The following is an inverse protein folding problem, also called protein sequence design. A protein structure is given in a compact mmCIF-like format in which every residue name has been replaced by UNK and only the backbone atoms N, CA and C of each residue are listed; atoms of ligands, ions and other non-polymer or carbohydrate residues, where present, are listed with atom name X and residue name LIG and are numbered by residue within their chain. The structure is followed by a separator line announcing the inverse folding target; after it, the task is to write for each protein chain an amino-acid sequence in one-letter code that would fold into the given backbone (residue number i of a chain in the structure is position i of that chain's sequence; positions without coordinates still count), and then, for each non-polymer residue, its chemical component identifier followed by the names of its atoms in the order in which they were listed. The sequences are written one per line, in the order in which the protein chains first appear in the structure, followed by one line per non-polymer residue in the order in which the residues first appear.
data_IF_120809127085
#
_entry.id   IF_120809127085
#
_cell.length_a   1.000
_cell.length_b   1.000
_cell.length_c   1.000
_cell.angle_alpha   90.00
_cell.angle_beta   90.00
_cell.angle_gamma   90.00
#
_symmetry.space_group_name_H-M   'P 1'
#
loop_
_entity.id
_entity.type
_entity.pdbx_description
1 polymer ?
#
# COMPACT_ATOMS: atom_id res chain seq x y z
N UNK A 1 5.97 4.67 -17.29
CA UNK A 1 4.95 3.37 -16.97
C UNK A 1 3.59 4.44 -16.33
N UNK A 2 2.39 3.68 -17.13
CA UNK A 2 1.20 4.42 -16.72
C UNK A 2 0.84 4.21 -15.47
N UNK A 3 0.27 5.81 -14.69
CA UNK A 3 -0.27 5.69 -12.93
C UNK A 3 -1.46 5.23 -13.48
N UNK A 4 -2.29 5.11 -11.85
CA UNK A 4 -3.58 5.23 -11.75
C UNK A 4 -4.46 5.88 -12.36
N UNK A 5 -4.20 7.37 -11.78
CA UNK A 5 -4.27 8.72 -12.15
C UNK A 5 -4.12 9.19 -13.65
N UNK A 6 -3.67 8.32 -14.57
CA UNK A 6 -4.06 8.62 -16.04
C UNK A 6 -5.29 8.25 -16.23
N UNK A 7 -5.80 7.42 -15.81
CA UNK A 7 -6.85 7.29 -16.33
C UNK A 7 -7.79 8.05 -15.67
N UNK A 8 -8.22 9.28 -15.97
CA UNK A 8 -8.21 10.57 -15.21
C UNK A 8 -7.56 11.54 -15.51
N UNK A 9 -7.74 12.14 -16.56
CA UNK A 9 -6.76 13.10 -16.88
C UNK A 9 -7.28 14.79 -16.95
N UNK A 10 -8.76 14.60 -16.20
CA UNK A 10 -9.40 15.96 -15.80
C UNK A 10 -9.16 16.41 -14.09
N UNK A 11 -8.22 15.20 -13.74
CA UNK A 11 -8.01 15.14 -12.08
C UNK A 11 -6.75 15.73 -11.57
N UNK A 12 -6.71 16.96 -11.41
CA UNK A 12 -5.42 17.25 -11.02
C UNK A 12 -4.51 16.42 -9.50
N UNK A 13 -4.30 15.34 -9.71
CA UNK A 13 -3.41 14.44 -8.61
C UNK A 13 -2.01 15.08 -8.09
N UNK A 14 -2.19 15.52 -7.06
CA UNK A 14 -1.12 15.65 -5.98
C UNK A 14 -0.40 14.21 -5.58
N UNK A 15 1.17 13.77 -6.40
CA UNK A 15 1.74 12.95 -5.60
C UNK A 15 2.22 12.60 -4.51
N UNK A 16 2.55 13.63 -4.13
CA UNK A 16 2.99 14.00 -2.03
C UNK A 16 1.95 14.23 -1.18
N UNK A 17 0.54 13.96 -1.66
CA UNK A 17 -0.68 13.96 -0.84
C UNK A 17 -0.82 12.50 -0.55
N UNK A 18 -1.28 11.88 1.08
CA UNK A 18 -1.74 10.86 1.17
C UNK A 18 -2.95 10.56 0.57
N UNK A 19 -2.21 8.90 -0.34
CA UNK A 19 -3.12 8.37 -1.21
C UNK A 19 -4.95 8.49 -0.94
N UNK A 20 -5.07 8.28 0.57
CA UNK A 20 -6.76 7.90 0.43
C UNK A 20 -7.20 9.46 0.61
N UNK A 21 -6.43 10.38 0.84
CA UNK A 21 -6.96 11.63 0.32
C UNK A 21 -7.03 12.47 -1.15
N UNK A 22 -6.12 11.70 -1.64
CA UNK A 22 -6.09 11.82 -3.11
C UNK A 22 -7.62 10.98 -3.86
N UNK A 23 -7.30 9.85 -3.53
CA UNK A 23 -8.79 8.98 -4.08
C UNK A 23 -10.45 9.68 -3.51
N UNK A 24 -10.18 10.28 -2.28
CA UNK A 24 -11.22 10.75 -2.09
C UNK A 24 -11.59 11.84 -2.89
N UNK A 25 -10.71 12.80 -2.87
CA UNK A 25 -11.24 13.98 -4.31
C UNK A 25 -11.05 13.63 -5.64
N UNK A 26 -10.56 12.59 -6.04
CA UNK A 26 -11.13 11.81 -7.37
C UNK A 26 -12.77 11.27 -7.22
N UNK A 27 -12.81 10.57 -6.40
CA UNK A 27 -14.04 9.67 -6.11
C UNK A 27 -15.37 10.90 -5.93
N UNK A 28 -15.11 12.44 -5.00
CA UNK A 28 -15.86 13.33 -5.36
C UNK A 28 -16.41 13.54 -7.06
N UNK A 29 -15.25 14.31 -7.01
CA UNK A 29 -14.97 14.73 -8.91
C UNK A 29 -16.37 13.62 -9.56
N UNK A 30 -15.94 12.89 -9.42
CA UNK A 30 -16.73 11.42 -10.22
C UNK A 30 -17.85 11.05 -10.03
N UNK A 31 -18.56 11.90 -8.74
CA UNK A 31 -19.62 11.36 -8.32
C UNK A 31 -19.73 9.77 -7.85
N UNK A 32 -19.02 9.18 -7.37
CA UNK A 32 -18.72 8.12 -6.55
C UNK A 32 -19.66 8.02 -5.54
N UNK A 33 -20.58 7.01 -4.83
CA UNK A 33 -20.96 6.87 -3.41
C UNK A 33 -19.67 6.51 -2.44
N UNK A 34 -19.79 6.91 -1.88
CA UNK A 34 -18.33 6.83 -0.51
C UNK A 34 -19.03 5.55 0.09
N UNK A 35 -17.89 4.22 -0.08
CA UNK A 35 -18.31 2.98 0.21
C UNK A 35 -19.25 2.33 -0.58
N UNK A 36 -19.84 3.07 -1.74
CA UNK A 36 -20.56 2.10 -2.57
C UNK A 36 -19.77 1.03 -3.40
N UNK A 37 -20.18 0.39 -4.14
CA UNK A 37 -19.39 -0.84 -5.20
C UNK A 37 -18.25 -0.31 -5.83
N UNK A 38 -18.58 0.90 -6.45
CA UNK A 38 -17.71 1.31 -7.52
C UNK A 38 -16.55 2.13 -6.59
N UNK A 39 -16.73 2.55 -5.69
CA UNK A 39 -15.42 3.18 -5.07
C UNK A 39 -15.06 1.82 -4.03
N UNK A 40 -15.23 1.17 -3.38
CA UNK A 40 -14.43 0.03 -3.17
C UNK A 40 -13.71 -0.53 -4.08
N UNK A 41 -14.32 -0.82 -5.30
CA UNK A 41 -13.53 -1.28 -6.36
C UNK A 41 -12.49 -0.56 -6.61
N UNK A 42 -12.54 0.90 -7.46
CA UNK A 42 -11.61 1.63 -7.51
C UNK A 42 -10.72 1.96 -6.93
N UNK A 43 -11.29 1.95 -5.49
CA UNK A 43 -10.23 2.06 -4.24
C UNK A 43 -9.00 0.64 -4.18
N UNK A 44 -9.26 -0.39 -4.38
CA UNK A 44 -8.77 -1.72 -5.11
C UNK A 44 -8.03 -1.77 -6.06
N UNK A 45 -8.20 -1.11 -6.85
CA UNK A 45 -7.36 -0.80 -8.14
C UNK A 45 -6.48 0.60 -8.06
N UNK A 46 -7.05 1.14 -7.22
CA UNK A 46 -5.82 2.51 -6.81
C UNK A 46 -4.63 2.24 -5.88
N UNK A 47 -5.31 1.31 -5.10
CA UNK A 47 -3.86 0.57 -3.90
C UNK A 47 -3.29 0.12 -4.99
N UNK A 48 -3.23 -1.26 -5.70
CA UNK A 48 -2.71 -2.22 -6.39
C UNK A 48 -1.73 -1.46 -7.29
N UNK A 49 -2.69 -0.51 -8.22
CA UNK A 49 -1.64 0.07 -8.84
C UNK A 49 -0.29 1.20 -8.51
N UNK A 50 -0.96 1.88 -7.10
CA UNK A 50 0.25 2.39 -6.60
C UNK A 50 1.30 1.86 -5.72
N UNK A 51 0.86 0.75 -5.17
CA UNK A 51 1.99 -0.42 -4.91
C UNK A 51 2.99 -0.37 -5.54
N UNK A 52 2.53 -1.08 -6.99
CA UNK A 52 3.00 -1.82 -8.12
C UNK A 52 3.83 -0.64 -8.87
N UNK A 53 3.86 0.95 -8.87
CA UNK A 53 4.32 2.13 -9.17
C UNK A 53 5.38 2.20 -8.44
N UNK A 54 4.94 2.25 -6.84
CA UNK A 54 6.39 2.03 -5.99
C UNK A 54 7.61 1.42 -5.64
N UNK A 55 7.30 -0.26 -5.48
CA UNK A 55 7.39 -1.41 -5.20
C UNK A 55 7.49 -2.29 -6.37
N UNK A 56 7.17 -2.15 -7.37
CA UNK A 56 7.28 -3.16 -8.69
C UNK A 56 5.90 -4.28 -8.25
N UNK A 57 5.83 -5.62 -9.20
CA UNK A 57 4.66 -6.32 -9.21
C UNK A 57 5.50 -7.87 -9.38
N UNK A 58 6.72 -8.05 -9.55
CA UNK A 58 7.85 -8.93 -9.81
C UNK A 58 8.59 -8.91 -8.40
N UNK A 59 8.26 -9.78 -7.78
CA UNK A 59 8.93 -10.38 -6.73
C UNK A 59 10.27 -11.52 -6.58
N UNK A 60 10.70 -11.49 -7.57
CA UNK A 60 12.03 -11.89 -8.46
C UNK A 60 13.06 -10.45 -8.36
N UNK A 61 12.47 -9.48 -8.09
CA UNK A 61 13.04 -7.92 -7.95
C UNK A 61 13.60 -7.84 -6.88
N UNK A 62 15.20 -8.22 -6.76
CA UNK A 62 15.74 -7.39 -5.56
C UNK A 62 15.34 -5.85 -4.94
N UNK A 63 15.39 -4.92 -6.15
CA UNK A 63 15.05 -3.38 -6.04
C UNK A 63 14.04 -3.13 -4.94
N UNK A 64 12.78 -3.98 -5.97
CA UNK A 64 11.67 -3.57 -4.80
C UNK A 64 11.12 -4.02 -3.32
N UNK A 65 12.34 -4.92 -3.11
CA UNK A 65 12.21 -5.50 -1.82
C UNK A 65 13.07 -4.36 -0.70
N UNK A 66 14.29 -4.07 -1.32
CA UNK A 66 15.24 -3.25 -1.05
C UNK A 66 14.04 -1.72 -0.61
N UNK A 67 13.71 -1.54 -1.48
CA UNK A 67 12.69 -0.25 -1.52
C UNK A 67 11.72 -0.02 -0.83
N UNK A 68 11.04 -1.83 -0.34
CA UNK A 68 10.38 -1.59 1.12
C UNK A 68 10.81 -1.90 2.33
N UNK A 69 12.38 -2.40 2.43
CA UNK A 69 12.94 -2.40 3.43
C UNK A 69 13.08 -0.74 4.06
N UNK A 70 13.97 -0.08 2.65
CA UNK A 70 14.48 1.52 3.26
C UNK A 70 12.82 2.55 3.30
N UNK A 71 11.71 2.27 2.58
CA UNK A 71 10.72 3.13 2.95
C UNK A 71 9.98 2.44 4.62
N UNK A 72 10.24 1.96 4.90
CA UNK A 72 10.04 0.63 6.05
C UNK A 72 11.11 1.36 7.15
N UNK A 73 12.22 1.55 6.28
CA UNK A 73 13.23 2.41 7.83
C UNK A 73 13.73 1.49 8.26
N UNK A 74 14.33 0.07 7.96
CA UNK A 74 15.03 -1.33 8.48
C UNK A 74 16.02 -0.97 7.58
N UNK A 75 17.61 -1.89 7.92
CA UNK A 75 18.34 -1.75 7.03
C UNK A 75 18.08 -3.08 6.10
N UNK A 76 17.91 -2.55 4.42
CA UNK A 76 17.96 -3.31 3.14
C UNK A 76 18.85 -4.52 2.97
N UNK A 77 18.73 -5.85 2.93
CA UNK A 77 19.57 -6.75 2.55
C UNK A 77 19.72 -7.02 1.30
N UNK A 78 20.92 -7.63 0.96
CA UNK A 78 21.26 -7.58 -0.12
C UNK A 78 20.71 -8.86 -1.19
N UNK A 79 20.18 -9.58 -0.58
CA UNK A 79 19.19 -10.50 -1.15
C UNK A 79 18.15 -10.73 -0.78
N UNK A 80 16.74 -11.48 -1.51
CA UNK A 80 14.94 -11.28 -1.58
C UNK A 80 15.00 -12.09 -0.26
N UNK A 81 15.34 -13.15 0.00
CA UNK A 81 15.08 -14.14 1.43
C UNK A 81 15.26 -13.38 2.42
N UNK A 82 16.25 -12.37 2.76
CA UNK A 82 16.66 -12.04 4.04
C UNK A 82 15.58 -11.04 3.72
N UNK A 83 15.26 -9.61 2.84
CA UNK A 83 14.58 -8.57 2.88
C UNK A 83 12.73 -9.26 2.99
N UNK A 84 12.48 -10.19 2.38
CA UNK A 84 11.28 -11.06 3.01
C UNK A 84 10.84 -11.40 4.12
N UNK A 85 12.16 -11.67 4.84
CA UNK A 85 12.29 -12.00 6.58
C UNK A 85 12.05 -11.00 7.25
N UNK A 86 13.19 -9.81 7.32
CA UNK A 86 13.30 -8.47 7.56
C UNK A 86 11.45 -8.10 7.63
N UNK A 87 11.11 -7.88 6.56
CA UNK A 87 9.46 -7.69 6.03
C UNK A 87 8.53 -8.08 7.42
N UNK A 88 8.65 -9.51 7.25
CA UNK A 88 7.87 -10.12 8.16
C UNK A 88 7.99 -10.08 9.88
N UNK A 89 9.33 -10.41 10.13
CA UNK A 89 9.39 -10.49 11.57
C UNK A 89 9.83 -9.63 12.11
N UNK A 90 10.08 -8.20 11.16
CA UNK A 90 10.68 -7.25 12.22
C UNK A 90 10.18 -6.11 12.04
N UNK A 91 8.52 -5.83 11.18
CA UNK A 91 8.12 -4.55 10.82
C UNK A 91 6.38 -5.02 10.88
N UNK A 92 5.46 -4.75 11.57
CA UNK A 92 4.61 -5.14 11.41
C UNK A 92 3.92 -2.90 11.22
N UNK A 93 3.58 -2.99 9.51
CA UNK A 93 3.16 -1.68 8.90
C UNK A 93 2.24 -2.20 8.29
N UNK A 94 0.73 -1.51 8.48
CA UNK A 94 -0.25 -1.44 7.12
C UNK A 94 0.26 -0.76 6.01
N UNK A 95 0.28 -1.82 4.75
CA UNK A 95 0.29 -1.83 3.17
C UNK A 95 -0.36 -0.20 2.93
N UNK A 96 -0.99 0.10 3.35
CA UNK A 96 -1.63 1.99 2.73
C UNK A 96 -0.13 2.74 3.38
N UNK A 97 0.06 2.49 4.72
CA UNK A 97 0.60 3.66 5.71
C UNK A 97 2.25 3.45 4.56
N UNK A 98 2.69 2.30 4.11
CA UNK A 98 3.69 2.25 3.22
C UNK A 98 3.96 2.82 1.99
N UNK A 99 2.30 3.08 1.37
CA UNK A 99 2.24 3.98 0.00
C UNK A 99 2.62 5.41 0.52
N UNK A 100 1.74 5.92 1.45
CA UNK A 100 1.83 6.62 2.44
C UNK A 100 2.87 7.31 2.59
N UNK A 101 3.97 7.00 3.29
CA UNK A 101 5.54 7.09 3.69
C UNK A 101 6.11 7.60 2.46
N UNK A 102 5.87 6.33 1.12
CA UNK A 102 6.67 6.80 0.11
C UNK A 102 6.43 8.08 -0.73
N UNK A 103 5.08 8.34 -0.69
CA UNK A 103 4.40 9.13 -1.01
C UNK A 103 4.88 10.62 -0.43
N UNK A 104 4.59 11.03 0.65
CA UNK A 104 4.95 12.16 1.75
C UNK A 104 6.58 12.12 2.32
N UNK A 105 7.30 11.10 2.13
CA UNK A 105 8.26 11.00 2.74
C UNK A 105 8.49 11.08 4.48
N UNK A 106 7.33 10.94 4.91
CA UNK A 106 7.03 10.69 6.46
C UNK A 106 7.45 9.26 6.82
N UNK A 107 7.79 9.55 7.81
CA UNK A 107 8.09 7.81 8.34
C UNK A 107 6.81 7.41 8.43
N UNK A 108 7.06 5.88 7.87
CA UNK A 108 6.12 5.04 8.23
C UNK A 108 5.15 4.44 9.66
N UNK A 109 4.31 4.29 9.86
CA UNK A 109 3.92 4.12 11.38
C UNK A 109 4.14 2.42 11.27
N UNK A 110 4.89 2.27 12.32
CA UNK A 110 5.20 0.65 13.10
C UNK A 110 4.50 0.54 14.09
N UNK A 111 4.21 -0.50 14.11
CA UNK A 111 3.66 -1.73 15.25
C UNK A 111 4.45 -2.32 15.98
N UNK A 112 4.04 -2.45 17.31
CA UNK A 112 5.01 -3.46 18.10
C UNK A 112 4.52 -4.88 17.77
N UNK A 113 3.43 -5.04 17.40
CA UNK A 113 2.63 -6.56 16.98
C UNK A 113 2.18 -6.34 16.09
N UNK A 114 1.83 -8.07 15.85
CA UNK A 114 0.29 -8.25 14.21
C UNK A 114 -0.54 -7.98 15.50
N UNK A 115 -1.17 -7.80 16.27
CA UNK A 115 -2.59 -7.28 16.95
C UNK A 115 -2.31 -6.55 17.73
N UNK A 116 -1.54 -5.27 17.25
CA UNK A 116 -1.60 -4.22 17.19
C UNK A 116 -1.89 -3.38 16.04
N UNK A 117 -1.28 -4.13 14.81
CA UNK A 117 -1.45 -3.99 13.73
C UNK A 117 -3.18 -3.88 12.92
N UNK A 118 -3.05 -5.00 13.30
CA UNK A 118 -4.68 -5.75 13.13
C UNK A 118 -6.01 -4.83 13.77
N UNK A 119 -5.68 -4.11 14.90
CA UNK A 119 -6.39 -3.43 15.49
C UNK A 119 -6.77 -1.80 15.83
N UNK A 120 -5.34 -1.83 14.49
CA UNK A 120 -5.18 -0.25 14.00
C UNK A 120 -5.93 -0.39 12.62
N UNK A 121 -5.76 -1.55 11.72
CA UNK A 121 -6.15 -1.74 10.50
C UNK A 121 -7.50 -1.48 10.87
N UNK A 122 -8.43 -2.17 11.82
CA UNK A 122 -10.05 -2.58 11.94
C UNK A 122 -10.12 -0.77 12.47
N UNK A 123 -9.61 -0.50 13.13
CA UNK A 123 -9.95 1.08 13.77
C UNK A 123 -9.94 2.33 12.61
N UNK A 124 -8.75 2.48 11.40
CA UNK A 124 -9.06 2.91 10.61
C UNK A 124 -9.51 2.67 9.24
N UNK A 125 -10.40 1.37 8.95
CA UNK A 125 -10.50 0.89 7.59
C UNK A 125 -9.44 0.77 6.93
N UNK A 126 -8.04 0.91 7.10
CA UNK A 126 -7.06 0.82 5.99
C UNK A 126 -7.09 -0.83 5.66
N UNK A 127 -8.19 -1.29 5.10
CA UNK A 127 -8.33 -2.79 4.96
C UNK A 127 -7.83 -2.89 3.41
N UNK A 128 -6.52 -3.62 3.17
CA UNK A 128 -6.37 -3.80 1.75
C UNK A 128 -7.11 -4.65 1.23
N UNK A 129 -7.47 -4.80 -0.08
CA UNK A 129 -8.48 -5.87 -0.80
C UNK A 129 -7.78 -7.14 -0.74
N UNK A 130 -7.66 -8.26 -0.33
CA UNK A 130 -7.85 -9.33 -0.17
C UNK A 130 -7.40 -10.04 -1.30
N UNK A 131 -8.48 -9.95 -2.94
CA UNK A 131 -8.12 -10.08 -4.13
C UNK A 131 -6.74 -8.92 -4.61
N UNK A 132 -6.75 -7.77 -4.67
CA UNK A 132 -5.67 -7.12 -5.22
C UNK A 132 -4.96 -7.52 -4.73
N UNK A 133 -4.70 -8.11 -3.41
CA UNK A 133 -3.48 -8.40 -2.57
C UNK A 133 -2.72 -9.82 -3.68
N UNK A 134 -3.57 -10.52 -4.28
CA UNK A 134 -3.42 -11.79 -4.40
C UNK A 134 -2.63 -11.84 -5.90
N UNK A 135 -2.89 -11.02 -6.64
CA UNK A 135 -2.49 -10.43 -7.85
C UNK A 135 -1.12 -10.44 -8.02
N UNK A 136 -0.80 -9.32 -6.79
CA UNK A 136 1.01 -8.71 -6.50
C UNK A 136 1.50 -9.72 -5.61
N UNK A 137 2.40 -10.82 -6.04
CA UNK A 137 3.20 -11.22 -5.07
C UNK A 137 3.67 -11.00 -3.68
N UNK A 138 4.42 -9.66 -4.13
CA UNK A 138 4.85 -8.83 -2.62
C UNK A 138 3.85 -8.63 -1.48
N UNK A 139 2.35 -8.31 -2.23
CA UNK A 139 1.98 -8.46 -1.05
C UNK A 139 1.11 -9.07 -0.64
N UNK A 140 1.73 -10.35 -0.61
CA UNK A 140 1.61 -11.56 0.04
C UNK A 140 2.03 -11.54 1.06
N UNK A 141 3.44 -11.06 1.08
CA UNK A 141 4.66 -11.28 2.09
C UNK A 141 4.12 -10.31 2.99
N UNK A 142 3.52 -9.47 2.84
CA UNK A 142 3.15 -7.91 3.87
C UNK A 142 1.80 -8.28 4.57
N UNK A 143 1.06 -9.07 3.60
CA UNK A 143 -0.55 -9.46 4.13
C UNK A 143 -0.59 -10.25 5.90
N UNK A 144 -1.20 -9.11 6.96
CA UNK A 144 -1.60 -9.77 7.99
C UNK A 144 -2.98 -9.78 7.62
N UNK A 145 -4.08 -10.85 8.34
CA UNK A 145 -5.30 -10.97 8.26
C UNK A 145 -5.58 -10.35 9.39
N UNK A 146 -6.68 -9.97 8.94
CA UNK A 146 -7.27 -8.37 10.23
C UNK A 146 -8.33 -9.06 11.18
N UNK A 147 -8.96 -10.28 10.41
CA UNK A 147 -10.35 -10.88 10.81
C UNK A 147 -10.02 -12.25 11.58
N UNK A 148 -9.20 -12.04 12.49
CA UNK A 148 -8.87 -13.78 12.87
C UNK A 148 -9.60 -14.18 14.54
#
# INVERSE_FOLDING_TARGET
MSTYWDAYPNFVHNPTAPLRQEFKLLAAQCGWQVDGERYKREWGHCGQAEFSHHFGRDDNRLAGWQAMCATARVEAPDSIKQCKQVLRTTVWINIFDLMDAKRTGRPVKKHASANALRAYTRRTKKIFPKKAAKDNQFLRVLLVEVFV
#
